data_IF_035306324696
#
_entry.id   IF_035306324696
#
_cell.length_a   1.000
_cell.length_b   1.000
_cell.length_c   1.000
_cell.angle_alpha   90.00
_cell.angle_beta   90.00
_cell.angle_gamma   90.00
#
_symmetry.space_group_name_H-M   'P 1'
#
loop_
_entity.id
_entity.type
_entity.pdbx_description
1 polymer ?
#
# COMPACT_ATOMS: atom_id res chain seq x y z
N UNK A 1 -5.72 6.37 -4.22
CA UNK A 1 -4.88 6.53 -4.12
C UNK A 1 -3.48 6.74 -5.09
N UNK A 2 -2.91 8.09 -5.35
CA UNK A 2 -1.87 7.95 -5.73
C UNK A 2 -0.47 8.42 -5.20
N UNK A 3 0.69 7.96 -5.45
CA UNK A 3 1.61 7.82 -4.25
C UNK A 3 2.77 7.61 -4.59
N UNK A 4 4.09 7.19 -3.64
CA UNK A 4 5.58 6.78 -4.18
C UNK A 4 5.00 5.54 -3.14
N UNK A 5 5.55 4.17 -3.93
CA UNK A 5 6.37 3.30 -2.81
C UNK A 5 7.24 3.37 -2.43
N UNK A 6 6.55 3.33 -0.53
CA UNK A 6 7.88 3.45 0.52
C UNK A 6 8.67 1.93 0.98
N UNK A 7 7.70 0.87 0.98
CA UNK A 7 8.42 -0.08 0.98
C UNK A 7 6.99 -1.43 0.31
N UNK A 8 7.60 -3.00 0.57
CA UNK A 8 6.78 -3.91 0.32
C UNK A 8 7.77 -4.78 0.86
N UNK A 9 6.62 -5.81 0.73
CA UNK A 9 6.29 -7.17 2.04
C UNK A 9 5.85 -8.36 0.95
N UNK A 10 5.60 -9.56 1.43
CA UNK A 10 4.94 -10.44 1.49
C UNK A 10 3.44 -10.19 1.29
N UNK A 11 2.80 -9.91 0.02
CA UNK A 11 1.56 -9.78 0.05
C UNK A 11 0.83 -8.15 0.42
N UNK A 12 2.17 -7.52 0.32
CA UNK A 12 1.49 -6.05 0.70
C UNK A 12 3.14 -5.16 0.23
N UNK A 13 2.35 -3.70 0.08
CA UNK A 13 3.37 -2.95 0.15
C UNK A 13 2.69 -1.52 0.37
N UNK A 14 3.56 -0.34 0.57
CA UNK A 14 3.11 0.93 1.30
C UNK A 14 3.07 1.92 -0.03
N UNK A 15 2.04 2.66 0.30
CA UNK A 15 2.22 3.79 -0.64
C UNK A 15 1.97 4.97 0.31
N UNK A 16 3.00 6.33 0.15
CA UNK A 16 2.99 7.51 0.23
C UNK A 16 2.54 8.39 -0.70
N UNK A 17 1.35 9.73 -0.41
CA UNK A 17 1.24 10.38 -1.14
C UNK A 17 1.80 12.11 -0.64
N UNK A 18 2.77 11.60 0.46
CA UNK A 18 2.96 13.31 0.47
C UNK A 18 2.74 13.21 2.27
N UNK A 19 0.90 12.12 2.88
CA UNK A 19 0.81 12.78 4.28
C UNK A 19 1.50 11.90 4.63
N UNK A 20 2.74 11.14 4.81
CA UNK A 20 3.50 10.65 5.62
C UNK A 20 2.88 10.06 6.75
N UNK A 21 1.56 9.36 6.17
CA UNK A 21 0.72 8.36 7.29
C UNK A 21 1.84 7.51 8.21
N UNK A 22 1.72 7.07 9.44
CA UNK A 22 2.74 6.21 10.51
C UNK A 22 1.66 5.50 11.26
N UNK A 23 2.01 4.33 10.61
CA UNK A 23 1.05 3.24 11.27
C UNK A 23 1.31 2.19 12.42
N UNK A 24 2.69 2.77 12.95
CA UNK A 24 4.10 2.11 13.94
C UNK A 24 4.34 0.44 13.72
N UNK A 25 4.26 0.49 12.13
CA UNK A 25 4.98 0.05 11.68
C UNK A 25 6.52 -0.03 11.04
N UNK A 26 6.96 1.31 11.25
CA UNK A 26 8.36 1.93 10.49
C UNK A 26 8.25 1.96 9.48
N UNK A 27 6.73 1.61 8.61
CA UNK A 27 7.21 1.86 7.31
C UNK A 27 6.02 3.31 6.95
N UNK A 28 6.65 4.01 6.61
CA UNK A 28 5.90 5.46 6.08
C UNK A 28 4.71 5.15 4.83
N UNK A 29 3.31 5.73 5.39
CA UNK A 29 2.24 5.65 4.13
C UNK A 29 1.13 4.74 4.27
N UNK A 30 0.08 4.18 3.51
CA UNK A 30 -0.72 3.77 3.83
C UNK A 30 -0.49 1.97 3.18
N UNK A 31 -0.91 0.85 4.41
CA UNK A 31 -0.45 -0.46 3.10
C UNK A 31 -1.36 -0.80 2.26
N UNK A 32 -1.01 -1.35 1.51
CA UNK A 32 -2.20 -2.10 0.38
C UNK A 32 -1.86 -3.53 0.25
N UNK A 33 -2.83 -3.96 0.95
CA UNK A 33 -2.79 -5.59 0.75
C UNK A 33 -2.83 -6.53 -0.87
N UNK A 34 -2.42 -6.93 -0.99
CA UNK A 34 -1.83 -7.19 -2.28
C UNK A 34 -2.18 -8.75 -2.76
N UNK A 35 -2.41 -9.35 -1.70
CA UNK A 35 -2.31 -10.70 -1.66
C UNK A 35 -1.05 -11.40 -2.38
N UNK A 36 -1.66 -12.21 -3.77
CA UNK A 36 -0.85 -12.86 -4.40
C UNK A 36 -0.60 -11.87 -6.50
N UNK A 37 -1.37 -10.46 -5.96
CA UNK A 37 -0.61 -9.65 -6.83
C UNK A 37 0.64 -9.49 -7.36
N UNK A 38 0.89 -8.95 -8.17
CA UNK A 38 2.50 -8.16 -8.09
C UNK A 38 2.46 -7.23 -7.64
N UNK A 39 3.46 -6.95 -6.49
CA UNK A 39 3.86 -5.75 -5.91
C UNK A 39 4.84 -4.90 -6.66
N UNK A 40 4.45 -3.49 -6.74
CA UNK A 40 4.96 -2.62 -7.46
C UNK A 40 6.86 -2.23 -6.86
N UNK A 41 8.21 -1.84 -7.51
CA UNK A 41 8.78 -1.65 -6.88
C UNK A 41 9.60 -0.57 -6.03
N UNK A 42 9.69 -0.69 -4.83
CA UNK A 42 10.09 0.44 -3.91
C UNK A 42 10.88 1.73 -4.70
N UNK A 43 9.82 2.60 -4.93
CA UNK A 43 10.09 4.43 -5.47
C UNK A 43 9.19 4.29 -6.64
N UNK A 44 8.93 3.42 -7.01
CA UNK A 44 7.48 3.73 -8.25
C UNK A 44 6.89 4.51 -7.83
N UNK A 45 6.20 5.74 -8.63
CA UNK A 45 5.01 6.69 -8.64
C UNK A 45 3.89 5.70 -8.81
N UNK A 46 3.10 5.37 -8.11
CA UNK A 46 1.41 4.69 -8.70
C UNK A 46 0.05 4.89 -8.53
N UNK A 47 -0.88 5.21 -9.55
CA UNK A 47 -1.84 5.41 -8.81
C UNK A 47 -3.02 3.61 -8.55
N UNK A 48 -3.43 4.05 -7.64
CA UNK A 48 -4.02 2.66 -6.99
C UNK A 48 -5.67 2.66 -6.90
N UNK A 49 -6.35 2.58 -7.55
CA UNK A 49 -7.83 1.84 -7.28
C UNK A 49 -8.55 0.74 -5.81
N UNK A 50 -8.76 1.39 -4.46
CA UNK A 50 -8.96 -0.25 -3.79
C UNK A 50 -10.17 0.44 -3.19
N UNK A 51 -10.57 -1.42 -2.18
CA UNK A 51 -11.09 -1.01 -0.80
C UNK A 51 -10.77 -0.11 0.20
N UNK A 52 -11.42 0.27 0.44
CA UNK A 52 -11.21 0.94 2.04
C UNK A 52 -11.17 -0.45 2.95
N UNK A 53 -10.34 -0.24 3.82
CA UNK A 53 -9.83 -1.83 5.03
C UNK A 53 -9.21 -1.20 5.78
N UNK A 54 -8.91 -2.80 6.75
CA UNK A 54 -7.75 -2.31 7.96
C UNK A 54 -6.75 -3.50 7.82
N UNK A 55 -6.03 -3.95 8.87
CA UNK A 55 -4.98 -5.13 8.81
C UNK A 55 -5.12 -4.75 10.12
N UNK A 56 -4.50 -6.33 10.69
CA UNK A 56 -3.46 -6.20 12.03
C UNK A 56 -2.66 -6.50 12.42
N UNK A 57 -1.81 -5.55 12.55
CA UNK A 57 -0.16 -6.43 13.03
C UNK A 57 0.24 -5.95 14.47
N UNK A 58 1.12 -6.89 14.99
CA UNK A 58 1.38 -6.17 16.76
C UNK A 58 0.66 -6.27 17.27
N UNK A 59 -1.09 -6.78 17.32
CA UNK A 59 -2.06 -7.03 18.21
C UNK A 59 -2.96 -5.17 18.16
N UNK A 60 -2.42 -4.57 17.11
CA UNK A 60 -3.13 -2.96 16.81
C UNK A 60 -3.97 -2.87 15.23
N UNK A 61 -4.65 -2.31 14.95
CA UNK A 61 -5.75 -1.89 14.16
C UNK A 61 -5.17 -0.80 13.37
N UNK A 62 -4.99 -1.55 11.77
CA UNK A 62 -4.39 -0.25 11.36
C UNK A 62 -4.65 0.16 10.01
N UNK A 63 -5.21 0.98 9.55
CA UNK A 63 -5.56 1.31 8.30
C UNK A 63 -5.65 0.72 6.84
N UNK A 64 -5.55 0.73 5.97
CA UNK A 64 -5.03 -0.09 4.71
C UNK A 64 -6.11 -0.26 3.22
N UNK A 65 -5.79 -0.18 2.46
CA UNK A 65 -6.25 -0.35 1.20
C UNK A 65 -6.50 -2.18 0.83
N UNK A 66 -7.21 -2.18 0.58
CA UNK A 66 -7.33 -4.07 -0.30
C UNK A 66 -7.39 -4.29 -1.38
N UNK A 67 -6.56 -4.34 -2.38
CA UNK A 67 -6.39 -4.51 -4.18
C UNK A 67 -7.35 -5.37 -4.45
N UNK A 68 -8.31 -5.01 -4.87
CA UNK A 68 -9.51 -5.99 -5.37
C UNK A 68 -8.78 -7.08 -6.98
N UNK A 69 -8.46 -5.94 -7.73
CA UNK A 69 -7.64 -7.05 -9.36
C UNK A 69 -5.92 -5.94 -9.34
N UNK A 70 -5.24 -6.66 -10.04
CA UNK A 70 -3.98 -6.37 -10.59
C UNK A 70 -4.03 -5.69 -11.39
N UNK A 71 -5.46 -4.85 -12.03
CA UNK A 71 -5.57 -3.88 -13.15
C UNK A 71 -5.86 -2.78 -12.55
N UNK A 72 -5.82 -2.60 -11.08
CA UNK A 72 -6.04 -1.70 -10.12
C UNK A 72 -5.08 -0.60 -9.60
N UNK A 73 -3.98 -1.23 -10.07
CA UNK A 73 -2.65 -1.06 -9.87
C UNK A 73 -1.90 -0.14 -11.33
N UNK A 74 -1.87 1.42 -11.21
CA UNK A 74 -0.85 1.72 -12.77
C UNK A 74 -0.01 2.10 -12.13
N UNK A 75 1.48 2.02 -12.52
CA UNK A 75 2.66 2.69 -12.68
C UNK A 75 2.37 3.80 -13.69
N UNK A 76 2.79 5.17 -12.57
CA UNK A 76 2.84 6.52 -13.26
C UNK A 76 4.25 6.60 -13.72
N UNK A 77 4.38 7.11 -15.30
CA UNK A 77 6.28 7.78 -15.80
C UNK A 77 6.34 9.17 -14.89
#
# INVERSE_FOLDING_TARGET
MAGRVTATGAGYFYIDDGAACDDGSGMVGVRVLSGSFTVPPIGSRIAVTAISSTYSYGGNLSRALLLPSQENVQILK
#
